data_IF_269912687703
#
_entry.id   IF_269912687703
#
_cell.length_a   1.000
_cell.length_b   1.000
_cell.length_c   1.000
_cell.angle_alpha   90.00
_cell.angle_beta   90.00
_cell.angle_gamma   90.00
#
_symmetry.space_group_name_H-M   'P 1'
#
loop_
_entity.id
_entity.type
_entity.pdbx_description
1 polymer ?
#
# COMPACT_ATOMS: atom_id res chain seq x y z
N UNK A 1 -65.80 4.22 21.69
CA UNK A 1 -65.09 4.62 23.02
C UNK A 1 -63.55 4.45 22.42
N UNK A 2 -62.69 5.24 22.35
CA UNK A 2 -62.85 6.77 22.21
C UNK A 2 -61.41 7.00 23.34
N UNK A 3 -60.67 7.31 23.17
CA UNK A 3 -59.72 8.07 23.67
C UNK A 3 -58.18 8.20 23.38
N UNK A 4 -58.12 9.48 22.27
CA UNK A 4 -56.98 10.36 21.94
C UNK A 4 -55.55 10.78 22.87
N UNK A 5 -54.54 10.68 21.33
CA UNK A 5 -54.12 11.89 21.57
C UNK A 5 -52.47 12.06 23.20
N UNK A 6 -51.33 12.26 23.06
CA UNK A 6 -50.50 13.78 22.38
C UNK A 6 -49.28 13.52 21.82
N UNK A 7 -49.09 14.57 20.98
CA UNK A 7 -47.81 14.69 20.58
C UNK A 7 -46.17 15.55 21.45
N UNK A 8 -46.01 15.14 21.80
CA UNK A 8 -44.86 16.49 21.72
C UNK A 8 -43.34 16.80 20.92
N UNK A 9 -42.87 17.52 20.93
CA UNK A 9 -41.94 18.05 20.09
C UNK A 9 -40.83 19.03 20.73
N UNK A 10 -39.59 18.64 20.87
CA UNK A 10 -38.72 19.82 21.25
C UNK A 10 -37.53 19.90 20.42
N UNK A 11 -37.04 20.63 20.29
CA UNK A 11 -36.05 21.62 19.21
C UNK A 11 -34.53 21.68 19.75
N UNK A 12 -33.90 21.38 18.82
CA UNK A 12 -32.22 21.43 18.76
C UNK A 12 -31.95 22.85 19.18
N UNK A 13 -31.15 23.47 19.81
CA UNK A 13 -31.15 24.73 19.74
C UNK A 13 -29.16 24.53 18.93
N UNK A 14 -28.95 25.63 18.55
CA UNK A 14 -27.64 25.27 17.54
C UNK A 14 -26.65 26.47 18.13
N UNK A 15 -25.48 26.21 18.94
CA UNK A 15 -25.00 27.62 19.51
C UNK A 15 -23.40 27.94 18.21
N UNK A 16 -23.67 28.94 18.19
CA UNK A 16 -22.62 29.43 17.09
C UNK A 16 -21.25 29.82 17.72
N UNK A 17 -19.85 29.50 17.07
CA UNK A 17 -18.77 29.74 17.72
C UNK A 17 -18.36 31.22 16.72
N UNK A 18 -17.70 32.03 17.19
CA UNK A 18 -17.32 33.13 16.57
C UNK A 18 -15.65 33.18 16.77
N UNK A 19 -14.99 33.00 16.31
CA UNK A 19 -13.65 33.19 15.69
C UNK A 19 -13.11 34.59 15.64
N UNK A 20 -12.49 35.12 16.54
CA UNK A 20 -12.01 36.62 16.59
C UNK A 20 -10.42 36.97 16.10
N UNK A 21 -10.57 37.72 15.38
CA UNK A 21 -9.40 38.32 14.28
C UNK A 21 -8.44 39.14 15.13
N UNK A 22 -7.12 38.02 14.73
CA UNK A 22 -5.36 38.39 15.30
C UNK A 22 -4.98 39.37 13.89
N UNK A 23 -4.95 40.91 14.48
CA UNK A 23 -4.69 41.66 13.50
C UNK A 23 -2.61 41.25 13.72
N UNK A 24 -1.90 41.29 12.13
CA UNK A 24 -0.45 41.34 12.25
C UNK A 24 0.13 42.74 12.58
N UNK A 25 1.30 42.37 12.89
CA UNK A 25 1.99 43.82 12.84
C UNK A 25 2.61 44.34 11.49
N UNK A 26 2.68 45.90 11.07
CA UNK A 26 3.41 46.45 10.15
C UNK A 26 5.10 45.58 10.74
N UNK A 27 5.93 45.49 9.67
CA UNK A 27 7.33 46.19 9.53
C UNK A 27 7.57 47.28 8.86
N UNK A 28 8.46 48.18 9.84
CA UNK A 28 8.77 49.36 9.15
C UNK A 28 10.29 49.00 8.74
N UNK A 29 9.81 49.50 7.21
CA UNK A 29 11.60 49.60 6.71
C UNK A 29 12.01 51.25 7.14
N UNK A 30 13.74 51.12 7.65
CA UNK A 30 14.55 52.41 7.13
C UNK A 30 15.57 52.60 6.40
N UNK A 31 15.70 53.15 5.76
CA UNK A 31 17.06 53.61 5.24
C UNK A 31 18.38 53.66 5.43
N UNK A 32 19.40 53.04 4.50
CA UNK A 32 20.69 53.21 4.08
C UNK A 32 21.09 54.44 4.86
N UNK A 33 22.44 54.01 5.44
CA UNK A 33 23.50 54.72 5.93
C UNK A 33 24.72 54.01 4.85
N UNK A 34 25.24 54.45 4.14
CA UNK A 34 26.34 54.57 3.11
C UNK A 34 27.27 55.13 3.82
N UNK A 35 28.31 54.07 4.59
CA UNK A 35 29.85 54.23 4.15
C UNK A 35 30.72 53.99 5.28
N UNK A 36 31.83 53.48 4.64
CA UNK A 36 33.51 53.65 5.54
C UNK A 36 34.07 52.82 6.38
N UNK A 37 33.96 51.48 6.10
CA UNK A 37 34.98 50.92 6.24
C UNK A 37 35.89 49.74 5.21
N UNK A 38 37.02 50.47 4.91
CA UNK A 38 38.14 49.87 5.11
C UNK A 38 38.00 48.49 4.60
N UNK A 39 38.74 48.31 2.74
CA UNK A 39 39.15 47.31 2.27
C UNK A 39 40.07 46.66 3.04
N UNK A 40 40.03 44.92 3.71
CA UNK A 40 40.95 43.97 3.75
C UNK A 40 40.53 43.02 2.63
N UNK A 41 41.19 42.51 1.62
CA UNK A 41 41.07 41.72 0.75
C UNK A 41 41.45 40.12 1.29
N UNK A 42 40.27 39.57 1.68
CA UNK A 42 39.77 38.58 2.02
C UNK A 42 39.49 38.01 0.67
N UNK A 43 40.66 37.13 0.17
CA UNK A 43 40.49 36.55 -1.21
C UNK A 43 39.73 35.07 -1.04
N UNK A 44 38.99 34.96 -0.65
CA UNK A 44 37.89 33.58 0.25
C UNK A 44 37.22 33.32 -1.11
N UNK A 45 36.81 32.29 -1.17
CA UNK A 45 36.40 31.80 -2.13
C UNK A 45 34.87 31.35 -1.82
N UNK A 46 33.78 32.00 -1.49
CA UNK A 46 32.61 32.25 -0.95
C UNK A 46 31.71 31.80 -1.86
N UNK A 47 31.43 30.75 -2.10
CA UNK A 47 30.69 29.84 -3.12
C UNK A 47 29.50 30.18 -2.75
N UNK A 48 28.43 30.42 -3.23
CA UNK A 48 26.85 30.68 -2.58
C UNK A 48 26.60 29.24 -3.07
N UNK A 49 26.76 28.62 -1.65
CA UNK A 49 26.34 27.10 -1.39
C UNK A 49 24.39 26.78 -1.87
N UNK A 50 24.25 27.65 -2.93
CA UNK A 50 22.55 27.96 -3.23
C UNK A 50 22.64 27.16 -4.37
N UNK A 51 23.76 26.52 -5.06
CA UNK A 51 22.91 25.80 -6.63
C UNK A 51 22.24 24.80 -6.29
N UNK A 52 21.08 24.67 -6.65
CA UNK A 52 20.26 23.42 -6.30
C UNK A 52 21.00 22.57 -7.10
N UNK A 53 21.58 21.67 -6.83
CA UNK A 53 21.88 20.39 -7.43
C UNK A 53 21.28 20.21 -9.15
N UNK A 54 22.00 19.57 -9.94
CA UNK A 54 21.28 19.85 -11.55
C UNK A 54 19.82 18.46 -11.19
N UNK A 55 19.14 18.81 -11.27
CA UNK A 55 17.80 17.80 -11.66
C UNK A 55 18.41 16.90 -12.79
N UNK A 56 18.20 16.27 -12.46
CA UNK A 56 18.71 14.90 -13.53
C UNK A 56 16.87 15.31 -14.13
N UNK A 57 17.22 15.86 -15.62
CA UNK A 57 15.40 15.80 -16.17
C UNK A 57 15.55 14.21 -16.79
N UNK A 58 14.87 13.47 -15.84
CA UNK A 58 14.60 12.06 -16.17
C UNK A 58 13.45 12.06 -17.56
N UNK A 59 13.79 12.04 -18.26
CA UNK A 59 12.98 12.34 -20.31
C UNK A 59 12.24 11.22 -19.56
N UNK A 60 11.22 11.67 -19.51
CA UNK A 60 9.57 10.73 -19.65
C UNK A 60 9.57 9.72 -20.77
N UNK A 61 9.85 7.92 -19.85
CA UNK A 61 9.53 7.28 -20.77
C UNK A 61 8.39 7.22 -21.57
N UNK A 62 8.68 7.14 -22.74
CA UNK A 62 7.29 7.12 -23.44
C UNK A 62 6.84 5.66 -23.26
N UNK A 63 5.83 5.25 -23.56
CA UNK A 63 5.08 3.76 -23.37
C UNK A 63 5.10 3.06 -24.02
N UNK A 64 6.09 1.91 -24.11
CA UNK A 64 6.43 1.15 -24.83
C UNK A 64 5.42 -0.05 -26.03
N UNK A 65 5.64 0.14 -27.23
CA UNK A 65 4.73 -0.71 -28.04
C UNK A 65 4.61 -2.03 -27.96
N UNK A 66 5.28 -2.54 -27.17
CA UNK A 66 5.95 -4.15 -27.02
C UNK A 66 4.49 -4.33 -26.34
N UNK A 67 4.29 -5.31 -26.40
CA UNK A 67 2.55 -6.04 -25.16
C UNK A 67 3.44 -7.22 -24.21
N UNK A 68 3.43 -6.74 -23.33
CA UNK A 68 3.54 -7.90 -22.04
C UNK A 68 2.76 -8.76 -21.35
N UNK A 69 2.86 -9.50 -20.39
CA UNK A 69 1.78 -10.42 -20.10
C UNK A 69 2.76 -10.32 -18.08
N UNK A 70 2.14 -9.90 -17.32
CA UNK A 70 2.29 -9.73 -16.11
C UNK A 70 1.46 -10.89 -14.94
N UNK A 71 2.62 -11.79 -14.67
CA UNK A 71 2.10 -12.86 -13.62
C UNK A 71 3.06 -13.00 -12.47
N UNK A 72 2.45 -12.82 -11.46
CA UNK A 72 3.03 -13.33 -10.22
C UNK A 72 2.86 -14.89 -9.97
N UNK A 73 3.90 -15.38 -9.30
CA UNK A 73 4.47 -16.52 -8.44
C UNK A 73 4.53 -16.19 -6.59
N UNK A 74 3.97 -17.30 -5.88
CA UNK A 74 3.71 -17.03 -4.65
C UNK A 74 4.28 -18.34 -4.54
N UNK A 75 5.31 -18.50 -3.26
CA UNK A 75 5.67 -20.14 -2.83
C UNK A 75 5.14 -20.16 -1.43
N UNK A 76 4.26 -21.38 -0.98
CA UNK A 76 3.91 -21.59 0.29
C UNK A 76 4.41 -23.12 0.69
N UNK A 77 5.15 -23.05 1.87
CA UNK A 77 5.53 -24.56 2.50
C UNK A 77 4.36 -24.56 3.40
N UNK A 78 3.62 -24.23 3.66
CA UNK A 78 2.27 -24.55 4.94
C UNK A 78 1.16 -24.02 4.04
N UNK A 79 -0.14 -24.71 4.98
CA UNK A 79 -1.16 -24.27 4.53
C UNK A 79 -2.07 -23.12 5.09
N UNK A 80 -2.27 -22.34 4.38
CA UNK A 80 -2.74 -20.52 4.88
C UNK A 80 -3.68 -20.94 6.23
N UNK A 81 -3.60 -20.08 7.00
CA UNK A 81 -4.19 -19.88 8.29
C UNK A 81 -5.61 -19.57 7.94
N UNK A 82 -5.64 -18.49 6.94
CA UNK A 82 -7.03 -17.71 6.88
C UNK A 82 -7.63 -18.21 5.94
N UNK A 83 -8.63 -18.97 6.04
CA UNK A 83 -9.25 -20.22 4.79
C UNK A 83 -11.17 -19.68 4.77
N UNK A 84 -11.09 -18.78 4.11
CA UNK A 84 -13.40 -18.49 4.41
C UNK A 84 -13.78 -19.51 3.20
N UNK A 85 -14.51 -20.62 3.49
CA UNK A 85 -15.44 -20.99 2.58
C UNK A 85 -16.64 -19.99 1.99
N UNK A 86 -16.07 -19.93 0.58
CA UNK A 86 -17.36 -19.37 -0.42
C UNK A 86 -18.35 -20.27 -0.82
N UNK A 87 -19.74 -19.77 -1.41
CA UNK A 87 -20.28 -21.26 -1.77
C UNK A 87 -19.81 -21.59 -3.30
N UNK A 88 -20.30 -23.18 -3.76
CA UNK A 88 -19.87 -24.18 -4.30
C UNK A 88 -18.44 -24.69 -4.17
N UNK A 89 -18.37 -24.48 -3.11
CA UNK A 89 -17.16 -24.97 -2.40
C UNK A 89 -15.78 -24.39 -2.77
N UNK A 90 -15.68 -23.49 -3.21
CA UNK A 90 -14.48 -22.40 -3.48
C UNK A 90 -14.49 -21.91 -2.09
N UNK A 91 -12.70 -22.23 -1.64
CA UNK A 91 -12.61 -21.40 -0.85
C UNK A 91 -11.80 -20.02 -1.17
N UNK A 92 -11.66 -18.65 -0.45
CA UNK A 92 -10.71 -17.75 -0.20
C UNK A 92 -10.08 -17.78 0.53
N UNK A 93 -8.43 -17.74 0.45
CA UNK A 93 -7.49 -17.81 1.45
C UNK A 93 -6.89 -16.41 1.13
N UNK A 94 -5.89 -16.06 2.30
CA UNK A 94 -5.45 -15.20 2.13
C UNK A 94 -3.50 -15.05 2.63
N UNK A 95 -2.65 -15.11 2.00
CA UNK A 95 -1.27 -15.64 1.93
C UNK A 95 -0.76 -14.05 2.17
N UNK A 96 0.31 -13.55 3.15
CA UNK A 96 1.14 -12.66 3.06
C UNK A 96 2.21 -13.04 2.14
N UNK A 97 2.33 -12.48 1.88
CA UNK A 97 3.79 -12.59 0.37
C UNK A 97 4.62 -11.50 0.98
N UNK A 98 5.63 -11.60 1.45
CA UNK A 98 6.81 -10.19 1.43
C UNK A 98 6.23 -8.98 2.07
N UNK A 99 4.70 -8.97 3.27
CA UNK A 99 4.15 -7.88 3.68
C UNK A 99 3.18 -7.37 2.97
N UNK A 100 2.52 -8.28 1.44
CA UNK A 100 1.60 -7.58 0.78
C UNK A 100 0.37 -8.94 1.06
N UNK A 101 -0.33 -8.52 1.45
CA UNK A 101 -2.01 -9.33 1.80
C UNK A 101 -1.85 -9.97 0.13
N UNK A 102 -1.96 -11.06 0.15
CA UNK A 102 -2.36 -11.91 -1.22
C UNK A 102 -4.28 -12.23 -1.20
N UNK A 103 -4.98 -11.77 -1.52
CA UNK A 103 -6.41 -12.42 -0.95
C UNK A 103 -6.19 -13.73 -2.34
N UNK A 104 -6.84 -15.20 -2.91
CA UNK A 104 -6.78 -16.06 -3.46
C UNK A 104 -7.99 -16.66 -3.76
N UNK A 105 -8.51 -17.02 -4.29
CA UNK A 105 -9.68 -17.57 -4.52
C UNK A 105 -9.58 -18.81 -5.45
N UNK A 106 -9.49 -20.08 -4.58
CA UNK A 106 -8.99 -21.71 -5.11
C UNK A 106 -10.20 -22.61 -4.86
N UNK A 107 -10.33 -23.43 -6.32
CA UNK A 107 -11.26 -24.61 -6.47
C UNK A 107 -11.03 -25.17 -5.90
N UNK A 108 -12.20 -26.05 -6.13
CA UNK A 108 -12.22 -27.10 -4.75
C UNK A 108 -10.94 -28.57 -4.78
N UNK A 109 -10.95 -28.68 -6.29
CA UNK A 109 -10.06 -29.70 -6.79
C UNK A 109 -8.77 -29.12 -5.99
N UNK A 110 -8.55 -27.66 -6.21
CA UNK A 110 -6.87 -27.61 -6.19
C UNK A 110 -6.86 -27.41 -4.86
N UNK A 111 -7.62 -27.03 -3.75
CA UNK A 111 -7.36 -26.80 -2.43
C UNK A 111 -7.01 -28.22 -1.90
N UNK A 112 -8.03 -29.65 -2.47
CA UNK A 112 -8.03 -31.00 -2.29
C UNK A 112 -6.45 -31.45 -2.37
N UNK A 113 -5.99 -30.71 -3.46
CA UNK A 113 -4.41 -31.63 -3.84
C UNK A 113 -3.51 -30.84 -2.47
N UNK A 114 -3.80 -29.25 -2.17
CA UNK A 114 -2.68 -29.22 -1.22
C UNK A 114 -3.21 -29.81 0.23
N UNK A 115 -3.81 -29.94 0.25
CA UNK A 115 -4.64 -30.71 1.55
C UNK A 115 -4.13 -32.32 1.45
N UNK A 116 -3.72 -32.92 0.17
CA UNK A 116 -3.83 -34.13 -0.17
C UNK A 116 -2.21 -34.35 0.36
N UNK A 117 -1.32 -33.15 -0.19
CA UNK A 117 -0.01 -32.69 0.08
C UNK A 117 0.60 -32.41 1.60
N UNK A 118 -0.24 -31.89 2.18
CA UNK A 118 0.38 -31.70 3.68
C UNK A 118 -0.15 -32.87 4.43
N UNK A 119 -0.77 -34.11 4.30
CA UNK A 119 -0.99 -34.65 5.00
C UNK A 119 -0.18 -36.21 4.65
N UNK A 120 0.36 -36.16 2.97
CA UNK A 120 1.19 -37.04 2.16
C UNK A 120 2.92 -36.35 2.73
N UNK A 121 3.25 -35.59 2.53
CA UNK A 121 4.50 -35.47 2.51
C UNK A 121 4.86 -34.24 3.97
N UNK A 122 5.81 -34.61 4.81
CA UNK A 122 6.49 -33.95 5.89
C UNK A 122 6.96 -32.15 5.47
N UNK A 123 7.10 -32.57 4.89
CA UNK A 123 7.71 -31.63 3.57
C UNK A 123 7.27 -31.20 1.97
N UNK A 124 6.63 -30.34 2.03
CA UNK A 124 5.98 -30.02 0.59
C UNK A 124 6.08 -28.24 0.08
N UNK A 125 6.37 -27.95 -1.13
CA UNK A 125 6.59 -26.75 -1.48
C UNK A 125 4.99 -26.86 -2.83
N UNK A 126 3.89 -25.79 -2.43
CA UNK A 126 3.58 -25.41 -3.48
C UNK A 126 3.99 -23.64 -4.28
N UNK A 127 3.70 -24.30 -5.45
CA UNK A 127 3.78 -22.83 -6.30
C UNK A 127 2.06 -22.67 -6.50
N UNK A 128 1.77 -20.76 -6.36
CA UNK A 128 0.98 -20.36 -6.64
C UNK A 128 0.64 -19.41 -7.96
N UNK A 129 0.73 -19.28 -8.93
CA UNK A 129 0.61 -18.47 -9.78
C UNK A 129 -0.73 -17.67 -10.79
N UNK A 130 -0.69 -16.29 -10.80
CA UNK A 130 -1.67 -16.16 -11.26
C UNK A 130 -1.32 -14.40 -11.74
N UNK A 131 -2.56 -13.57 -12.25
CA UNK A 131 -2.08 -12.18 -12.91
C UNK A 131 -2.69 -11.20 -11.33
N UNK A 132 -1.83 -10.21 -11.04
CA UNK A 132 -2.57 -9.44 -10.46
C UNK A 132 -3.46 -9.00 -10.66
N UNK A 133 -4.94 -8.59 -9.80
CA UNK A 133 -6.19 -8.06 -9.91
C UNK A 133 -6.24 -7.08 -9.06
N UNK A 134 -7.38 -6.47 -8.63
CA UNK A 134 -8.26 -6.07 -7.49
C UNK A 134 -7.11 -5.38 -6.73
N UNK A 135 -6.54 -4.10 -6.20
CA UNK A 135 -5.69 -3.57 -5.06
C UNK A 135 -7.06 -3.61 -3.75
N UNK A 136 -6.43 -4.43 -3.29
CA UNK A 136 -7.18 -4.50 -1.83
C UNK A 136 -6.32 -3.61 -0.60
N UNK A 137 -6.58 -3.47 0.85
CA UNK A 137 -5.52 -2.90 1.78
C UNK A 137 -4.66 -4.14 2.10
N UNK A 138 -4.02 -3.14 1.85
CA UNK A 138 -2.39 -3.60 1.97
C UNK A 138 -1.81 -4.57 1.27
N UNK A 139 -2.28 -4.82 -0.18
CA UNK A 139 -2.48 -5.76 -1.75
C UNK A 139 -2.80 -6.28 -2.26
N UNK A 140 -3.39 -7.48 -3.32
CA UNK A 140 -4.12 -7.29 -4.10
C UNK A 140 -4.90 -8.55 -4.41
N UNK A 141 -5.85 -8.57 -4.97
CA UNK A 141 -6.56 -10.27 -5.50
C UNK A 141 -5.75 -10.52 -6.62
N UNK A 142 -5.52 -11.99 -6.37
CA UNK A 142 -4.72 -12.98 -6.94
C UNK A 142 -5.80 -14.00 -8.38
N UNK A 143 -5.54 -13.33 -9.56
CA UNK A 143 -6.69 -13.78 -10.38
C UNK A 143 -6.20 -14.91 -11.59
N UNK A 144 -7.03 -15.64 -11.96
CA UNK A 144 -7.02 -16.85 -12.52
C UNK A 144 -5.81 -17.64 -11.78
N UNK A 145 -5.97 -17.98 -10.52
CA UNK A 145 -4.94 -19.26 -9.65
C UNK A 145 -4.51 -20.40 -9.96
N UNK A 146 -3.52 -20.64 -10.60
CA UNK A 146 -3.05 -22.14 -10.65
C UNK A 146 -2.06 -22.60 -9.73
N UNK A 147 -2.45 -24.05 -9.25
CA UNK A 147 -1.59 -24.18 -8.16
C UNK A 147 -0.73 -25.66 -8.18
N UNK A 148 1.23 -25.99 -8.51
CA UNK A 148 1.24 -26.33 -8.10
C UNK A 148 2.52 -27.06 -6.89
N UNK A 149 1.88 -28.28 -6.60
CA UNK A 149 2.43 -29.18 -5.63
C UNK A 149 4.08 -29.89 -5.69
N UNK A 150 4.92 -29.48 -4.96
CA UNK A 150 6.07 -29.99 -4.99
C UNK A 150 6.38 -30.75 -3.92
N UNK A 151 6.78 -32.27 -4.08
CA UNK A 151 7.54 -33.03 -2.77
C UNK A 151 8.90 -32.29 -2.77
N UNK A 152 9.33 -31.75 -1.50
CA UNK A 152 10.74 -31.28 -1.34
C UNK A 152 11.36 -32.38 -1.11
N UNK A 153 12.08 -32.75 -2.05
CA UNK A 153 13.35 -33.38 -1.80
C UNK A 153 14.78 -32.61 -1.56
N UNK A 154 14.66 -31.96 -0.39
CA UNK A 154 15.74 -31.11 -0.26
C UNK A 154 16.90 -32.61 0.20
N UNK A 155 18.26 -32.62 -0.56
CA UNK A 155 19.34 -34.03 0.14
C UNK A 155 19.61 -32.96 1.36
N UNK A 156 19.21 -33.99 2.40
CA UNK A 156 20.22 -33.32 3.61
C UNK A 156 21.81 -33.59 3.08
N UNK A 157 22.13 -32.07 3.39
CA UNK A 157 23.56 -32.18 3.14
C UNK A 157 24.38 -32.80 4.17
N UNK A 158 24.83 -34.05 4.56
CA UNK A 158 25.76 -34.87 5.92
C UNK A 158 26.62 -33.74 5.82
#
# INVERSE_FOLDING_TARGET
>A
MGLRKKKDSLSTERTKITLGLRKKPMLMQSDNIINSVRKSSFKGNFRPINQPAPINRINPIKMPKTQGKLEVNIKITQLPNFVENIKNGWRRVYVNADGYLVQIKIRPKAWNKLLQANEEYSDWIATITGKIGARIKNGFELLEPAIQVYKNNKPTKN
#
